data_IF_750917449878
#
_entry.id   IF_750917449878
#
_cell.length_a   1.000
_cell.length_b   1.000
_cell.length_c   1.000
_cell.angle_alpha   90.00
_cell.angle_beta   90.00
_cell.angle_gamma   90.00
#
_symmetry.space_group_name_H-M   'P 1'
#
loop_
_entity.id
_entity.type
_entity.pdbx_description
1 polymer ?
#
# COMPACT_ATOMS: atom_id res chain seq x y z
N UNK A 1 -9.51 1.57 -20.39
CA UNK A 1 -10.79 0.34 -19.91
C UNK A 1 -10.34 1.23 -18.48
N UNK A 2 -11.52 0.65 -17.50
CA UNK A 2 -11.46 1.72 -16.14
C UNK A 2 -12.49 0.67 -15.25
N UNK A 3 -11.53 0.55 -14.19
CA UNK A 3 -12.23 -0.12 -12.72
C UNK A 3 -12.73 1.01 -12.11
N UNK A 4 -13.83 0.55 -11.41
CA UNK A 4 -14.86 1.10 -10.61
C UNK A 4 -14.71 0.15 -8.79
N UNK A 5 -14.42 0.91 -7.74
CA UNK A 5 -14.95 0.43 -7.07
C UNK A 5 -14.61 1.46 -5.56
N UNK A 6 -15.67 1.54 -4.75
CA UNK A 6 -15.98 2.37 -3.68
C UNK A 6 -15.69 3.69 -3.73
N UNK A 7 -16.46 4.21 -4.87
CA UNK A 7 -16.56 5.29 -5.27
C UNK A 7 -15.76 5.95 -6.00
N UNK A 8 -14.16 5.35 -6.53
CA UNK A 8 -13.08 5.40 -7.09
C UNK A 8 -13.02 5.15 -8.14
N UNK A 9 -12.04 5.58 -9.05
CA UNK A 9 -11.89 4.79 -10.40
C UNK A 9 -10.32 4.86 -11.09
N UNK A 10 -10.55 3.65 -12.09
CA UNK A 10 -8.72 3.41 -11.69
C UNK A 10 -9.05 3.38 -13.76
N UNK A 11 -8.14 4.05 -14.27
CA UNK A 11 -8.25 4.09 -15.66
C UNK A 11 -6.76 3.56 -16.04
N UNK A 12 -6.82 1.96 -16.59
CA UNK A 12 -6.05 1.33 -17.12
C UNK A 12 -5.28 1.80 -18.35
N UNK A 13 -5.51 2.89 -18.98
CA UNK A 13 -5.18 3.30 -20.27
C UNK A 13 -3.61 3.15 -20.23
N UNK A 14 -2.59 3.09 -19.07
CA UNK A 14 -1.60 3.10 -18.80
C UNK A 14 -1.41 1.74 -17.56
N UNK A 15 -0.05 1.43 -18.00
CA UNK A 15 0.61 0.71 -16.84
C UNK A 15 0.67 1.19 -15.38
N UNK A 16 0.09 0.35 -14.27
CA UNK A 16 0.08 0.63 -13.25
C UNK A 16 1.18 -0.05 -12.37
N UNK A 17 1.35 0.67 -11.23
CA UNK A 17 2.39 -0.25 -10.38
C UNK A 17 1.80 0.04 -9.02
N UNK A 18 1.41 -1.50 -8.40
CA UNK A 18 1.34 -1.96 -7.45
C UNK A 18 2.56 -2.52 -6.13
N UNK A 19 2.24 -1.52 -5.37
CA UNK A 19 3.51 -1.92 -4.58
C UNK A 19 2.81 -3.24 -3.35
N UNK A 20 3.86 -3.56 -2.52
CA UNK A 20 3.41 -4.68 -1.91
C UNK A 20 3.82 -4.75 -0.21
N UNK A 21 2.71 -4.25 0.54
CA UNK A 21 2.83 -4.25 1.59
C UNK A 21 2.31 -5.23 2.59
N UNK A 22 3.22 -6.28 2.77
CA UNK A 22 3.45 -7.28 4.08
C UNK A 22 2.92 -6.61 5.30
N UNK A 23 2.25 -7.12 5.81
CA UNK A 23 1.83 -6.65 7.21
C UNK A 23 1.49 -7.77 8.28
N UNK A 24 2.85 -9.05 8.07
CA UNK A 24 2.73 -10.57 9.20
C UNK A 24 3.30 -10.44 10.05
N UNK A 25 2.49 -11.03 11.13
CA UNK A 25 3.28 -11.16 12.76
C UNK A 25 4.73 -10.82 12.79
N UNK A 26 5.07 -11.83 12.32
CA UNK A 26 6.98 -12.15 11.70
C UNK A 26 7.81 -11.88 11.06
N UNK A 27 6.87 -10.40 10.44
CA UNK A 27 7.51 -9.45 9.40
C UNK A 27 8.04 -8.15 10.23
N UNK A 28 7.39 -8.07 11.36
CA UNK A 28 7.42 -6.71 12.24
C UNK A 28 7.82 -7.53 13.81
N UNK A 29 8.77 -7.98 14.22
CA UNK A 29 9.48 -8.64 15.21
C UNK A 29 9.92 -8.38 16.49
N UNK A 30 9.27 -6.54 16.85
CA UNK A 30 9.74 -5.82 17.82
C UNK A 30 8.69 -5.52 18.95
N UNK A 31 7.23 -6.25 18.91
CA UNK A 31 6.76 -6.25 20.02
C UNK A 31 5.37 -5.61 19.72
N UNK A 32 4.73 -6.12 19.12
CA UNK A 32 3.41 -5.89 18.10
C UNK A 32 2.32 -5.22 18.10
N UNK A 33 2.27 -4.55 19.25
CA UNK A 33 1.14 -3.92 19.84
C UNK A 33 0.74 -1.71 19.28
N UNK A 34 2.31 -1.24 19.21
CA UNK A 34 2.23 -0.07 18.65
C UNK A 34 3.24 0.64 17.65
N UNK A 35 4.34 -0.24 16.98
CA UNK A 35 4.94 -0.11 15.63
C UNK A 35 4.78 -0.09 14.68
N UNK A 36 4.41 -1.52 14.70
CA UNK A 36 3.78 -2.25 13.34
C UNK A 36 2.80 -1.33 12.79
N UNK A 37 2.03 -0.81 13.02
CA UNK A 37 0.98 -0.02 12.27
C UNK A 37 1.24 0.95 11.74
N UNK A 38 2.36 2.11 12.60
CA UNK A 38 2.78 2.99 12.06
C UNK A 38 3.78 2.89 10.84
N UNK A 39 4.58 2.05 11.12
CA UNK A 39 5.52 1.43 9.98
C UNK A 39 5.38 1.25 8.60
N UNK A 40 3.83 0.37 8.76
CA UNK A 40 3.32 -0.18 7.66
C UNK A 40 3.10 1.42 7.27
N UNK A 41 2.08 1.74 7.59
CA UNK A 41 1.52 3.46 7.19
C UNK A 41 2.57 4.19 6.44
N UNK A 42 3.87 4.29 7.61
CA UNK A 42 5.03 5.07 7.06
C UNK A 42 5.68 4.40 5.16
N UNK A 43 5.45 3.09 5.40
CA UNK A 43 5.74 2.61 3.87
C UNK A 43 5.25 2.53 3.09
N UNK A 44 3.95 2.49 3.46
CA UNK A 44 2.43 3.25 2.52
C UNK A 44 2.57 4.46 1.60
N UNK A 45 2.89 5.51 2.57
CA UNK A 45 3.50 6.48 2.33
C UNK A 45 4.42 6.92 1.20
N UNK A 46 5.64 6.06 1.47
CA UNK A 46 6.51 6.04 0.73
C UNK A 46 6.35 5.51 -0.71
N UNK A 47 5.58 4.31 -1.06
CA UNK A 47 5.58 3.79 -2.02
C UNK A 47 4.36 5.28 -2.91
N UNK A 48 3.63 5.63 -2.23
CA UNK A 48 2.71 6.71 -2.68
C UNK A 48 3.52 7.54 -3.84
N UNK A 49 4.77 7.91 -2.84
CA UNK A 49 5.62 9.08 -2.98
C UNK A 49 6.11 8.37 -4.47
N UNK A 50 6.77 7.48 -4.03
CA UNK A 50 7.87 6.53 -5.53
C UNK A 50 7.14 6.45 -6.93
N UNK A 51 5.32 6.92 -6.77
CA UNK A 51 4.25 6.73 -7.65
C UNK A 51 3.52 5.50 -7.90
N UNK A 52 3.61 4.57 -6.78
CA UNK A 52 2.56 3.19 -6.58
C UNK A 52 1.29 3.93 -6.61
N UNK A 53 -0.01 3.35 -7.59
CA UNK A 53 -1.55 3.29 -7.63
C UNK A 53 -2.24 2.90 -6.59
N UNK A 54 -1.76 1.63 -6.22
CA UNK A 54 -1.98 0.91 -5.58
C UNK A 54 -1.45 -0.18 -4.40
N UNK A 55 -1.40 -0.21 -3.52
CA UNK A 55 -0.67 -0.67 -2.29
C UNK A 55 -0.87 -2.44 -1.91
#
# INVERSE_FOLDING_TARGET
MKLFAQGATLDLTHPHVMGILNVTPDSFSDGGAHNTLIEAVKHANLMVNAGATII
#
